data_IF_224292816757
#
_entry.id   IF_224292816757
#
_cell.length_a   1.000
_cell.length_b   1.000
_cell.length_c   1.000
_cell.angle_alpha   90.00
_cell.angle_beta   90.00
_cell.angle_gamma   90.00
#
_symmetry.space_group_name_H-M   'P 1'
#
loop_
_entity.id
_entity.type
_entity.pdbx_description
1 polymer ?
#
# COMPACT_ATOMS: atom_id res chain seq x y z
N UNK A 1 -81.80 23.73 -24.51
CA UNK A 1 -81.23 23.01 -23.56
C UNK A 1 -79.58 22.55 -23.58
N UNK A 2 -78.87 23.66 -23.06
CA UNK A 2 -77.25 23.43 -23.41
C UNK A 2 -76.75 22.59 -21.88
N UNK A 3 -76.05 21.13 -22.10
CA UNK A 3 -75.53 20.61 -20.75
C UNK A 3 -73.68 21.48 -20.78
N UNK A 4 -73.88 21.93 -19.14
CA UNK A 4 -72.71 22.65 -19.19
C UNK A 4 -71.34 21.73 -18.34
N UNK A 5 -70.41 21.01 -18.99
CA UNK A 5 -69.57 20.23 -18.20
C UNK A 5 -68.66 20.51 -17.52
N UNK A 6 -68.75 20.66 -16.13
CA UNK A 6 -67.25 20.89 -15.86
C UNK A 6 -66.56 20.60 -15.62
N UNK A 7 -65.27 20.70 -16.15
CA UNK A 7 -64.05 19.44 -15.76
C UNK A 7 -63.04 20.40 -14.78
N UNK A 8 -63.20 19.31 -13.67
CA UNK A 8 -61.97 19.86 -12.45
C UNK A 8 -60.93 19.08 -12.76
N UNK A 9 -60.14 19.96 -12.82
CA UNK A 9 -58.56 19.61 -12.97
C UNK A 9 -58.37 19.14 -11.56
N UNK A 10 -57.72 18.18 -10.97
CA UNK A 10 -57.15 17.86 -10.01
C UNK A 10 -55.68 18.43 -10.00
N UNK A 11 -54.97 18.96 -9.57
CA UNK A 11 -53.55 19.13 -9.86
C UNK A 11 -53.03 18.17 -8.17
N UNK A 12 -52.35 17.08 -9.19
CA UNK A 12 -51.81 15.99 -8.00
C UNK A 12 -50.02 16.90 -7.67
N UNK A 13 -50.02 18.16 -6.76
CA UNK A 13 -48.92 18.48 -6.26
C UNK A 13 -47.78 17.14 -5.78
N UNK A 14 -47.19 16.50 -6.37
CA UNK A 14 -46.25 15.45 -5.87
C UNK A 14 -45.09 16.49 -5.04
N UNK A 15 -45.19 16.24 -3.87
CA UNK A 15 -43.64 16.83 -2.85
C UNK A 15 -42.79 15.84 -3.67
N UNK A 16 -41.34 16.06 -4.07
CA UNK A 16 -40.64 15.42 -3.74
C UNK A 16 -40.01 15.74 -2.31
N UNK A 17 -40.18 14.72 -1.52
CA UNK A 17 -39.12 14.69 -0.51
C UNK A 17 -38.14 14.41 -0.77
N UNK A 18 -37.08 15.51 -0.80
CA UNK A 18 -35.62 15.13 -0.68
C UNK A 18 -35.62 14.50 0.85
N UNK A 19 -35.48 13.32 0.71
CA UNK A 19 -34.50 12.17 1.71
C UNK A 19 -33.21 13.09 1.72
N UNK A 20 -32.88 14.38 2.88
CA UNK A 20 -31.43 14.10 3.25
C UNK A 20 -31.24 12.80 4.12
N UNK A 21 -30.97 11.77 3.60
CA UNK A 21 -30.08 10.42 4.32
C UNK A 21 -29.28 11.41 4.99
N UNK A 22 -29.17 11.45 5.91
CA UNK A 22 -27.96 11.45 7.09
C UNK A 22 -27.53 9.81 6.82
N UNK A 23 -26.11 9.98 5.92
CA UNK A 23 -25.31 8.73 5.96
C UNK A 23 -25.08 8.28 7.19
N UNK A 24 -25.84 7.63 7.98
CA UNK A 24 -25.37 6.98 9.42
C UNK A 24 -24.32 5.89 9.12
N UNK A 25 -23.33 6.03 10.08
CA UNK A 25 -22.02 5.57 10.13
C UNK A 25 -22.29 3.51 10.13
N UNK A 26 -21.70 3.56 9.29
CA UNK A 26 -22.08 1.97 8.64
C UNK A 26 -21.05 0.74 10.20
N UNK A 27 -21.66 0.67 10.79
CA UNK A 27 -20.85 -0.77 11.70
C UNK A 27 -20.15 -1.28 11.19
N UNK A 28 -19.45 -1.46 11.97
CA UNK A 28 -17.83 -2.34 11.90
C UNK A 28 -17.70 -3.05 12.96
N UNK A 29 -18.02 -4.34 13.34
CA UNK A 29 -17.52 -5.43 14.84
C UNK A 29 -16.60 -5.89 14.60
N UNK A 30 -15.61 -6.19 13.42
CA UNK A 30 -14.52 -6.98 13.34
C UNK A 30 -13.32 -5.74 12.28
N UNK A 31 -12.60 -5.10 13.12
CA UNK A 31 -11.66 -4.79 12.23
C UNK A 31 -10.66 -5.12 11.76
N UNK A 32 -9.80 -5.84 11.93
CA UNK A 32 -8.95 -7.03 11.38
C UNK A 32 -9.64 -7.37 10.11
N UNK A 33 -10.70 -8.02 10.56
CA UNK A 33 -11.45 -8.99 9.20
C UNK A 33 -11.67 -8.14 8.28
N UNK A 34 -12.52 -6.74 8.75
CA UNK A 34 -12.70 -6.02 7.50
C UNK A 34 -11.36 -5.53 6.47
N UNK A 35 -10.07 -5.00 7.22
CA UNK A 35 -8.68 -5.10 6.36
C UNK A 35 -8.57 -6.15 5.59
N UNK A 36 -8.45 -7.58 6.39
CA UNK A 36 -8.35 -8.54 5.31
C UNK A 36 -9.38 -8.90 4.20
N UNK A 37 -10.83 -8.68 4.66
CA UNK A 37 -11.33 -8.34 3.14
C UNK A 37 -11.07 -7.14 2.06
N UNK A 38 -10.80 -6.16 2.52
CA UNK A 38 -10.04 -5.26 1.82
C UNK A 38 -8.94 -5.71 0.91
N UNK A 39 -8.17 -6.12 1.64
CA UNK A 39 -6.83 -6.41 0.41
C UNK A 39 -7.10 -7.96 -0.27
N UNK A 40 -8.11 -8.98 0.35
CA UNK A 40 -8.39 -9.92 -0.66
C UNK A 40 -9.40 -9.17 -1.42
N UNK A 41 -10.11 -8.11 -1.50
CA UNK A 41 -10.79 -7.61 -2.80
C UNK A 41 -9.87 -7.10 -3.65
N UNK A 42 -8.65 -6.07 -3.35
CA UNK A 42 -7.57 -5.27 -4.11
C UNK A 42 -7.37 -6.29 -5.08
N UNK A 43 -6.78 -7.75 -4.67
CA UNK A 43 -6.00 -9.11 -4.93
C UNK A 43 -6.81 -9.17 -6.10
N UNK A 44 -8.29 -9.61 -5.88
CA UNK A 44 -9.05 -10.15 -6.94
C UNK A 44 -9.86 -9.26 -7.72
N UNK A 45 -9.78 -7.92 -7.64
CA UNK A 45 -9.45 -6.57 -8.38
C UNK A 45 -8.65 -6.81 -9.41
N UNK A 46 -7.66 -7.03 -9.13
CA UNK A 46 -6.06 -6.93 -9.81
C UNK A 46 -6.08 -7.89 -10.46
N UNK A 47 -6.01 -9.26 -10.26
CA UNK A 47 -5.87 -10.32 -10.50
C UNK A 47 -6.93 -10.75 -12.05
N UNK A 48 -7.99 -10.28 -11.29
CA UNK A 48 -8.82 -10.59 -12.57
C UNK A 48 -8.85 -9.68 -13.84
N UNK A 49 -7.60 -9.10 -14.67
CA UNK A 49 -7.14 -8.22 -15.09
C UNK A 49 -5.73 -8.71 -15.29
N UNK A 50 -5.15 -9.24 -14.39
CA UNK A 50 -3.93 -9.59 -14.32
C UNK A 50 -3.78 -10.21 -13.64
N UNK A 51 -3.70 -11.51 -13.98
CA UNK A 51 -3.14 -12.92 -13.54
C UNK A 51 -1.78 -12.87 -12.15
N UNK A 52 -0.94 -12.51 -12.59
CA UNK A 52 0.39 -13.02 -11.94
C UNK A 52 0.78 -10.82 -11.07
N UNK A 53 -0.17 -10.42 -11.13
CA UNK A 53 -0.39 -9.45 -9.93
C UNK A 53 0.09 -9.20 -8.56
N UNK A 54 1.26 -8.84 -8.20
CA UNK A 54 1.54 -9.14 -7.10
C UNK A 54 0.93 -8.59 -6.17
N UNK A 55 0.73 -8.60 -4.90
CA UNK A 55 0.30 -8.03 -3.76
C UNK A 55 1.06 -7.84 -1.92
N UNK A 56 1.48 -6.90 -1.65
CA UNK A 56 2.20 -7.06 -0.43
C UNK A 56 2.13 -5.87 0.31
N UNK A 57 1.29 -6.08 1.42
CA UNK A 57 0.36 -5.23 2.60
C UNK A 57 2.06 -4.90 3.49
N UNK A 58 2.13 -3.64 3.98
CA UNK A 58 2.81 -2.88 4.56
C UNK A 58 2.86 -3.32 6.54
N UNK A 59 3.55 -3.69 7.26
CA UNK A 59 3.09 -3.74 8.88
C UNK A 59 2.06 -4.04 8.86
N UNK A 60 0.88 -4.29 10.22
CA UNK A 60 -0.37 -4.47 10.12
C UNK A 60 0.38 -6.25 9.90
N UNK A 61 1.50 -7.26 10.90
CA UNK A 61 1.28 -8.49 10.29
C UNK A 61 0.26 -9.38 11.53
N UNK A 62 -0.11 -8.75 12.29
CA UNK A 62 -1.04 -9.09 13.37
C UNK A 62 -2.59 -10.34 12.19
N UNK A 63 -2.56 -9.52 10.83
CA UNK A 63 -3.70 -9.66 10.39
C UNK A 63 -3.30 -11.39 9.45
N UNK A 64 -2.41 -11.92 9.83
CA UNK A 64 -1.74 -12.81 9.50
C UNK A 64 -2.84 -14.19 9.81
N UNK A 65 -3.33 -13.80 11.37
CA UNK A 65 -3.72 -15.04 11.86
C UNK A 65 -5.48 -14.42 12.99
N UNK A 66 -6.10 -15.26 12.95
CA UNK A 66 -7.55 -14.82 13.16
C UNK A 66 -7.48 -14.04 14.52
N UNK A 67 -6.81 -14.58 15.32
CA UNK A 67 -6.35 -14.06 16.84
C UNK A 67 -5.72 -13.17 17.28
N UNK A 68 -5.60 -12.42 18.52
CA UNK A 68 -4.08 -12.26 19.09
C UNK A 68 -3.33 -12.27 19.07
N UNK A 69 -2.57 -13.31 18.90
CA UNK A 69 -1.59 -13.75 18.93
C UNK A 69 -1.06 -14.41 17.82
N UNK A 70 0.53 -15.01 17.85
CA UNK A 70 1.02 -15.59 16.71
C UNK A 70 0.78 -16.89 16.32
N UNK A 71 -0.03 -17.57 17.44
CA UNK A 71 -0.33 -18.86 17.77
C UNK A 71 -1.63 -19.26 17.30
N UNK A 72 -2.22 -18.15 17.15
CA UNK A 72 -3.79 -18.19 16.83
C UNK A 72 -3.75 -19.26 14.96
N UNK A 73 -5.21 -19.38 14.63
CA UNK A 73 -5.35 -19.85 13.26
C UNK A 73 -5.00 -18.96 12.66
N UNK A 74 -4.31 -19.45 11.47
CA UNK A 74 -3.93 -18.53 10.21
C UNK A 74 -5.22 -17.93 9.42
N UNK A 75 -5.20 -16.76 9.39
CA UNK A 75 -6.15 -16.28 7.83
C UNK A 75 -5.73 -16.27 7.02
N UNK A 76 -6.17 -17.79 6.34
CA UNK A 76 -5.87 -18.42 5.08
C UNK A 76 -6.03 -17.57 3.98
N UNK A 77 -7.14 -17.12 3.62
CA UNK A 77 -7.95 -16.25 2.43
C UNK A 77 -6.92 -14.89 2.46
N UNK A 78 -6.73 -14.20 3.17
CA UNK A 78 -5.51 -13.42 3.14
C UNK A 78 -4.34 -13.50 2.79
N UNK A 79 -3.91 -14.85 3.58
CA UNK A 79 -2.46 -15.25 3.29
C UNK A 79 -2.47 -15.53 1.79
N UNK A 80 -3.46 -16.18 1.45
CA UNK A 80 -3.05 -17.00 -0.25
C UNK A 80 -3.57 -15.34 -1.14
N UNK A 81 -4.18 -14.55 -0.81
CA UNK A 81 -4.53 -13.09 -1.61
C UNK A 81 -3.18 -12.22 -1.72
N UNK A 82 -2.01 -12.36 -1.05
CA UNK A 82 -0.51 -12.06 -0.80
C UNK A 82 0.21 -12.55 -1.81
N UNK A 83 1.47 -11.72 -1.68
CA UNK A 83 2.44 -12.58 -2.39
C UNK A 83 3.71 -12.57 -1.37
N UNK A 84 3.90 -11.26 -0.81
CA UNK A 84 4.65 -10.73 0.17
C UNK A 84 3.85 -9.92 1.86
N UNK A 85 5.19 -9.93 2.13
CA UNK A 85 4.63 -9.22 3.50
C UNK A 85 5.63 -8.25 3.76
N UNK A 86 5.67 -7.23 3.42
CA UNK A 86 6.31 -5.70 4.09
C UNK A 86 6.48 -5.21 5.65
N UNK A 87 7.86 -5.09 6.32
CA UNK A 87 8.02 -4.91 7.19
C UNK A 87 9.09 -3.77 7.83
N UNK A 88 8.86 -2.74 8.43
CA UNK A 88 9.47 -1.85 8.92
C UNK A 88 9.76 -2.02 10.33
N UNK A 89 11.32 -1.82 10.25
CA UNK A 89 11.56 -1.30 11.88
C UNK A 89 12.14 -2.42 12.38
N UNK A 90 12.43 -3.61 11.70
CA UNK A 90 12.36 -5.33 12.34
C UNK A 90 13.87 -5.22 13.30
N UNK A 91 14.71 -4.65 12.66
CA UNK A 91 16.06 -4.62 13.07
C UNK A 91 16.55 -3.48 13.62
N UNK A 92 16.76 -2.93 12.81
CA UNK A 92 16.76 -0.96 13.38
C UNK A 92 15.42 -0.10 12.70
N UNK A 93 15.57 1.12 13.54
CA UNK A 93 15.11 2.43 13.22
C UNK A 93 13.79 2.34 13.78
N UNK A 94 13.65 1.94 15.43
CA UNK A 94 12.80 1.67 16.09
C UNK A 94 12.69 3.42 16.43
N UNK A 95 11.61 4.18 16.03
CA UNK A 95 11.56 5.52 16.63
C UNK A 95 12.59 6.63 15.71
N UNK A 96 13.59 5.88 15.17
CA UNK A 96 14.51 7.20 14.62
C UNK A 96 15.54 6.34 14.21
N UNK A 97 16.05 6.92 12.89
CA UNK A 97 17.33 5.83 12.39
C UNK A 97 18.39 5.54 12.92
N UNK A 98 18.83 4.77 12.73
CA UNK A 98 20.08 4.12 13.35
C UNK A 98 20.09 3.72 14.98
N UNK A 99 18.69 3.32 15.02
CA UNK A 99 18.20 2.63 16.49
C UNK A 99 18.13 1.33 16.24
N UNK A 100 18.73 0.19 17.00
CA UNK A 100 18.34 -1.03 17.33
C UNK A 100 16.80 -1.26 17.67
N UNK A 101 16.24 -1.80 16.95
CA UNK A 101 14.67 -2.22 17.33
C UNK A 101 15.08 -3.24 18.68
N UNK A 102 14.33 -2.81 20.10
CA UNK A 102 14.00 -3.45 20.96
C UNK A 102 13.56 -5.03 20.92
N UNK A 103 14.15 -6.04 21.76
CA UNK A 103 14.66 -7.55 21.27
C UNK A 103 13.15 -8.23 21.44
N UNK A 104 12.24 -7.57 22.46
CA UNK A 104 11.08 -8.09 22.39
C UNK A 104 9.72 -7.78 21.50
N UNK A 105 10.57 -6.87 20.60
CA UNK A 105 9.69 -5.85 19.49
C UNK A 105 10.13 -7.11 18.42
N UNK A 106 11.20 -6.96 18.08
CA UNK A 106 12.01 -7.94 17.03
C UNK A 106 11.28 -9.44 17.00
N UNK A 107 11.15 -9.98 18.64
CA UNK A 107 11.14 -11.19 18.95
C UNK A 107 9.17 -11.09 18.64
N UNK A 108 8.63 -10.44 18.72
CA UNK A 108 6.80 -10.28 18.72
C UNK A 108 6.66 -9.60 17.02
N UNK A 109 7.16 -8.73 16.22
CA UNK A 109 7.22 -9.17 15.01
C UNK A 109 7.53 -10.85 14.26
N UNK A 110 8.56 -11.34 14.22
CA UNK A 110 9.04 -12.52 13.84
C UNK A 110 8.01 -13.56 13.98
N UNK A 111 7.72 -13.44 14.97
CA UNK A 111 6.44 -14.91 15.37
C UNK A 111 6.01 -14.95 14.54
N UNK A 112 5.06 -13.39 13.94
CA UNK A 112 4.05 -13.61 13.30
C UNK A 112 4.78 -13.46 11.38
N UNK A 113 6.11 -12.87 11.21
CA UNK A 113 6.52 -12.96 9.71
C UNK A 113 7.02 -14.25 9.71
N UNK A 114 7.35 -15.18 10.45
CA UNK A 114 7.78 -16.35 10.27
C UNK A 114 6.42 -17.53 9.54
N UNK A 115 5.57 -17.12 10.06
CA UNK A 115 3.95 -17.64 9.97
C UNK A 115 3.49 -17.17 8.09
N UNK A 116 3.64 -15.72 8.16
CA UNK A 116 3.23 -15.62 6.84
C UNK A 116 4.50 -16.07 5.85
N UNK A 117 5.59 -16.67 6.29
CA UNK A 117 6.90 -16.82 4.98
C UNK A 117 6.62 -18.59 5.23
N UNK A 118 5.69 -19.30 6.24
CA UNK A 118 5.94 -20.29 6.41
C UNK A 118 4.68 -21.00 4.91
N UNK A 119 3.42 -19.86 5.34
CA UNK A 119 2.66 -19.98 4.19
C UNK A 119 3.01 -19.65 2.65
N UNK A 120 3.87 -19.21 2.34
CA UNK A 120 4.57 -19.12 1.12
C UNK A 120 4.67 -17.82 0.64
N UNK A 121 4.75 -16.95 1.72
CA UNK A 121 5.06 -15.37 1.21
C UNK A 121 6.43 -14.82 1.41
N UNK A 122 6.73 -14.04 0.49
CA UNK A 122 8.07 -13.32 0.51
C UNK A 122 8.12 -12.46 1.65
N UNK A 123 8.72 -11.89 2.74
CA UNK A 123 8.97 -11.16 3.35
C UNK A 123 10.02 -10.14 3.39
N UNK A 124 9.83 -8.79 2.89
CA UNK A 124 10.61 -7.99 2.36
C UNK A 124 10.97 -6.64 4.09
N UNK A 125 11.83 -6.80 4.53
CA UNK A 125 12.28 -6.04 5.42
C UNK A 125 13.14 -4.67 4.88
N UNK A 126 12.76 -3.60 5.55
CA UNK A 126 13.27 -2.56 5.63
C UNK A 126 13.61 -1.71 7.20
N UNK A 127 14.59 -1.50 7.38
CA UNK A 127 15.47 -0.90 8.75
C UNK A 127 15.31 0.08 8.11
N UNK A 128 15.33 1.19 9.02
CA UNK A 128 16.01 2.60 8.86
C UNK A 128 17.54 2.48 9.40
N UNK A 129 18.27 2.63 8.97
CA UNK A 129 19.94 2.58 9.02
C UNK A 129 20.94 2.95 7.97
N UNK A 130 22.00 3.98 8.10
CA UNK A 130 22.97 4.44 7.32
C UNK A 130 24.36 3.78 8.27
N UNK A 131 24.73 3.88 9.38
CA UNK A 131 25.39 3.07 9.63
C UNK A 131 26.07 2.02 9.13
N UNK A 132 27.35 1.82 8.82
CA UNK A 132 27.79 0.89 7.97
C UNK A 132 27.70 -0.41 8.79
N UNK A 133 27.99 -0.65 9.98
CA UNK A 133 27.56 -1.61 10.56
C UNK A 133 26.67 -2.37 11.22
N UNK A 134 25.71 -1.51 11.22
CA UNK A 134 24.12 -1.93 11.46
C UNK A 134 23.55 -2.27 9.86
N UNK A 135 24.09 -1.47 8.85
CA UNK A 135 23.90 -2.14 7.80
C UNK A 135 24.20 -3.42 6.90
N UNK A 136 25.49 -3.59 7.91
CA UNK A 136 25.47 -5.16 7.49
C UNK A 136 25.06 -6.26 8.32
N UNK A 137 24.76 -5.43 9.74
CA UNK A 137 23.92 -6.67 10.43
C UNK A 137 22.88 -6.65 10.36
N UNK A 138 21.84 -5.96 9.62
CA UNK A 138 20.69 -5.52 9.38
C UNK A 138 20.46 -7.16 8.00
N UNK A 139 21.33 -6.29 7.24
CA UNK A 139 21.24 -7.88 6.04
C UNK A 139 21.57 -9.12 6.93
N UNK A 140 22.37 -9.38 7.75
CA UNK A 140 23.16 -10.64 8.25
C UNK A 140 21.75 -11.43 8.62
N UNK A 141 21.08 -10.24 9.68
CA UNK A 141 19.86 -10.77 10.19
C UNK A 141 18.49 -11.29 9.57
N UNK A 142 18.37 -10.67 8.45
CA UNK A 142 17.63 -11.07 7.25
C UNK A 142 18.06 -12.23 6.53
N UNK A 143 18.56 -12.19 6.38
CA UNK A 143 19.85 -13.73 5.88
C UNK A 143 19.37 -14.59 6.24
N UNK A 144 19.76 -14.76 8.38
CA UNK A 144 19.53 -15.80 8.89
C UNK A 144 18.17 -16.06 9.31
N UNK A 145 17.09 -15.22 8.12
CA UNK A 145 15.37 -15.35 8.70
C UNK A 145 15.49 -16.15 7.16
N UNK A 146 15.79 -16.01 6.44
CA UNK A 146 15.74 -16.07 4.35
C UNK A 146 14.50 -14.83 4.13
N UNK A 147 14.82 -13.55 4.50
CA UNK A 147 14.12 -12.13 4.65
C UNK A 147 14.64 -11.98 3.39
N UNK A 148 14.13 -10.91 2.68
CA UNK A 148 14.82 -9.77 1.74
C UNK A 148 14.73 -8.28 2.71
N UNK A 149 16.32 -7.88 2.20
CA UNK A 149 16.64 -7.17 3.14
C UNK A 149 16.79 -5.58 2.09
N UNK A 150 16.06 -4.34 2.98
CA UNK A 150 16.49 -3.30 2.80
C UNK A 150 16.93 -2.17 3.52
N UNK A 151 18.11 -1.91 3.86
CA UNK A 151 18.65 -1.02 4.77
C UNK A 151 18.73 0.73 4.22
N UNK A 152 17.53 1.27 4.47
CA UNK A 152 17.28 2.52 3.85
C UNK A 152 17.54 3.84 4.75
N UNK A 153 18.68 4.23 4.07
CA UNK A 153 19.59 5.22 4.69
C UNK A 153 18.74 6.45 5.33
N UNK A 154 17.75 7.13 4.42
CA UNK A 154 16.78 8.18 5.35
C UNK A 154 15.18 7.75 5.37
N UNK A 155 14.48 7.80 6.38
CA UNK A 155 13.25 7.78 6.71
C UNK A 155 12.34 7.94 5.79
N UNK A 156 12.62 9.27 4.91
CA UNK A 156 11.87 9.31 3.62
C UNK A 156 11.95 9.12 2.50
N UNK A 157 12.63 8.03 2.31
CA UNK A 157 12.84 6.79 1.64
C UNK A 157 12.89 7.56 0.21
N UNK A 158 13.79 8.35 0.09
CA UNK A 158 14.32 9.46 -1.08
C UNK A 158 15.90 9.17 -1.53
N UNK A 159 16.29 8.12 -1.05
CA UNK A 159 17.64 8.31 -1.86
C UNK A 159 18.23 6.73 -1.88
N UNK A 160 18.75 6.49 -3.40
CA UNK A 160 19.05 5.20 -3.77
C UNK A 160 20.49 5.33 -3.03
N UNK A 161 21.13 4.06 -2.02
CA UNK A 161 21.97 3.74 -1.41
C UNK A 161 23.37 3.70 -2.05
N UNK A 162 24.34 4.66 -2.00
CA UNK A 162 25.80 3.97 -2.61
C UNK A 162 26.06 3.22 -2.86
N UNK A 163 25.80 1.45 -2.06
CA UNK A 163 26.31 0.87 -2.21
C UNK A 163 25.50 -0.33 -3.01
N UNK A 164 26.55 -1.11 -3.65
CA UNK A 164 25.48 -1.91 -4.53
C UNK A 164 24.89 -2.81 -3.88
N UNK A 165 23.62 -3.25 -4.37
CA UNK A 165 22.07 -4.10 -3.40
C UNK A 165 23.36 -5.55 -2.57
N UNK A 166 22.70 -5.77 -1.60
CA UNK A 166 22.95 -7.05 -1.41
C UNK A 166 22.34 -8.57 -1.94
N UNK A 167 23.19 -9.35 -2.41
CA UNK A 167 22.59 -10.42 -3.07
C UNK A 167 22.46 -10.33 -4.73
N UNK A 168 23.48 -8.78 -5.15
CA UNK A 168 23.10 -7.77 -6.92
C UNK A 168 23.48 -9.54 -7.62
N UNK A 169 22.64 -9.69 -8.62
CA UNK A 169 22.51 -10.68 -9.60
C UNK A 169 21.65 -10.11 -10.80
N UNK A 170 22.06 -10.38 -11.85
CA UNK A 170 21.63 -10.80 -13.31
C UNK A 170 20.61 -11.25 -13.89
N UNK A 171 20.01 -11.65 -13.10
CA UNK A 171 18.87 -12.64 -13.09
C UNK A 171 17.16 -11.88 -13.33
N UNK A 172 16.60 -12.59 -14.44
CA UNK A 172 15.45 -12.10 -14.91
C UNK A 172 14.36 -12.38 -13.50
N UNK A 173 13.59 -11.49 -12.92
CA UNK A 173 13.22 -11.90 -11.89
C UNK A 173 11.18 -11.70 -12.34
N UNK A 174 10.70 -12.62 -12.51
CA UNK A 174 9.37 -13.25 -12.70
C UNK A 174 8.39 -13.16 -11.60
N UNK A 175 8.78 -13.64 -10.32
CA UNK A 175 7.89 -13.77 -9.02
C UNK A 175 8.69 -13.02 -8.04
N UNK A 176 8.02 -12.62 -6.62
CA UNK A 176 8.20 -12.02 -6.24
C UNK A 176 9.24 -13.30 -4.91
N UNK A 177 8.86 -14.24 -5.11
CA UNK A 177 9.89 -15.06 -4.55
C UNK A 177 11.09 -15.46 -4.79
N UNK A 178 11.52 -14.83 -6.06
CA UNK A 178 12.75 -14.83 -7.07
C UNK A 178 13.63 -13.99 -6.14
N UNK A 179 13.01 -12.65 -6.11
CA UNK A 179 13.47 -11.86 -5.58
C UNK A 179 15.03 -11.84 -4.42
N UNK A 180 16.10 -11.37 -4.22
CA UNK A 180 17.26 -11.47 -3.23
C UNK A 180 17.35 -10.00 -2.93
N UNK A 181 16.88 -9.29 -3.00
CA UNK A 181 17.14 -7.47 -2.84
C UNK A 181 15.85 -6.93 -3.02
N UNK A 182 15.69 -5.45 -2.87
CA UNK A 182 15.19 -4.76 -3.24
C UNK A 182 15.23 -3.21 -2.64
N UNK A 183 14.98 -1.80 -3.63
CA UNK A 183 14.69 -0.86 -3.50
C UNK A 183 13.37 -0.31 -3.20
N UNK A 184 13.23 0.47 -1.99
CA UNK A 184 12.46 1.50 -1.35
C UNK A 184 12.49 2.81 -1.89
N UNK A 185 11.94 3.27 -2.92
CA UNK A 185 12.22 4.78 -3.45
C UNK A 185 10.69 5.54 -3.32
N UNK A 186 10.52 5.83 -2.77
CA UNK A 186 9.12 6.32 -2.50
C UNK A 186 9.05 7.94 -2.60
N UNK A 187 9.83 8.92 -2.17
CA UNK A 187 9.66 10.25 -2.56
C UNK A 187 10.70 10.86 -3.40
N UNK A 188 10.44 10.67 -4.78
CA UNK A 188 11.23 11.26 -5.71
C UNK A 188 12.06 12.94 -5.80
N UNK A 189 12.02 13.51 -4.66
CA UNK A 189 11.98 15.23 -4.15
C UNK A 189 13.62 15.20 -4.02
N UNK A 190 14.66 14.49 -4.54
CA UNK A 190 15.90 14.59 -4.39
C UNK A 190 16.77 14.42 -6.05
N UNK A 191 15.58 14.56 -7.09
CA UNK A 191 15.91 14.32 -8.60
C UNK A 191 14.76 15.69 -9.12
N UNK A 192 15.93 16.42 -9.90
CA UNK A 192 15.77 17.32 -10.54
C UNK A 192 14.87 17.27 -11.41
N UNK A 193 14.33 16.33 -12.29
CA UNK A 193 13.69 16.00 -13.35
C UNK A 193 13.40 14.46 -12.98
N UNK A 194 12.10 14.02 -13.78
CA UNK A 194 11.45 12.60 -14.13
C UNK A 194 12.69 11.64 -14.38
N UNK A 195 13.01 11.85 -15.71
CA UNK A 195 13.94 11.95 -16.40
C UNK A 195 15.42 11.27 -15.41
N UNK A 196 15.83 12.39 -14.67
CA UNK A 196 16.79 12.55 -13.70
C UNK A 196 16.46 11.15 -13.15
N UNK A 197 15.26 10.62 -12.04
CA UNK A 197 14.69 9.73 -11.50
C UNK A 197 14.58 8.25 -11.88
N UNK A 198 14.08 8.17 -13.44
CA UNK A 198 13.76 7.04 -14.12
C UNK A 198 15.33 6.68 -14.46
N UNK A 199 16.24 7.87 -14.76
CA UNK A 199 17.90 7.35 -15.17
C UNK A 199 18.60 6.56 -13.90
N UNK A 200 18.59 7.27 -12.90
CA UNK A 200 19.15 6.87 -11.58
C UNK A 200 18.53 5.28 -11.38
N UNK A 201 17.08 5.46 -11.31
CA UNK A 201 16.81 3.79 -10.54
C UNK A 201 17.22 2.83 -11.73
N UNK A 202 17.24 3.49 -13.55
CA UNK A 202 17.35 2.08 -14.24
C UNK A 202 18.99 2.20 -14.06
N UNK A 203 19.55 2.68 -14.05
CA UNK A 203 21.02 2.61 -13.08
C UNK A 203 21.50 1.94 -12.12
N UNK A 204 20.70 1.00 -11.59
CA UNK A 204 20.93 0.30 -10.64
C UNK A 204 20.55 -1.84 -10.83
N UNK A 205 20.79 -2.15 -10.09
CA UNK A 205 20.72 -4.10 -10.05
C UNK A 205 19.66 -4.11 -8.91
N UNK A 206 18.73 -3.31 -8.35
CA UNK A 206 17.57 -4.19 -7.75
C UNK A 206 16.64 -4.90 -8.49
N UNK A 207 16.72 -6.45 -7.55
CA UNK A 207 15.40 -6.91 -8.43
C UNK A 207 13.96 -6.66 -8.22
N UNK A 208 13.73 -5.65 -7.28
CA UNK A 208 12.30 -5.18 -6.99
C UNK A 208 12.48 -3.45 -6.65
N UNK A 209 11.81 -3.01 -6.89
CA UNK A 209 11.62 -1.24 -7.07
C UNK A 209 10.22 -1.43 -6.28
N UNK A 210 10.04 -0.47 -5.48
CA UNK A 210 8.66 0.14 -5.03
C UNK A 210 9.08 1.75 -5.07
N UNK A 211 7.96 2.14 -5.48
CA UNK A 211 7.79 3.49 -5.73
C UNK A 211 6.03 3.63 -5.71
N UNK A 212 6.52 5.13 -5.94
CA UNK A 212 4.66 5.96 -6.43
C UNK A 212 4.59 5.70 -7.54
N UNK A 213 3.38 5.92 -7.77
CA UNK A 213 2.78 6.40 -9.21
C UNK A 213 3.04 7.73 -9.46
N UNK A 214 2.55 8.71 -9.12
CA UNK A 214 2.89 10.05 -9.48
C UNK A 214 4.80 10.51 -9.08
N UNK A 215 4.95 11.49 -10.08
CA UNK A 215 6.16 12.26 -9.93
C UNK A 215 6.00 13.76 -9.24
N UNK A 216 7.02 13.89 -8.52
CA UNK A 216 7.28 15.62 -7.50
C UNK A 216 6.00 16.31 -8.45
N UNK A 217 5.57 16.70 -9.57
CA UNK A 217 4.71 17.20 -9.60
C UNK A 217 2.74 17.02 -10.34
N UNK A 218 2.67 15.96 -10.07
CA UNK A 218 1.92 15.57 -9.30
C UNK A 218 1.44 13.97 -10.66
N UNK A 219 1.74 14.41 -11.65
CA UNK A 219 1.76 13.48 -12.94
C UNK A 219 2.43 11.97 -13.12
N UNK A 220 1.42 10.91 -13.15
CA UNK A 220 1.78 9.60 -13.24
C UNK A 220 2.83 9.69 -14.26
N UNK A 221 3.51 7.91 -13.79
CA UNK A 221 4.04 7.65 -15.05
C UNK A 221 3.63 6.48 -15.85
N UNK A 222 4.23 6.81 -16.89
CA UNK A 222 4.13 5.90 -18.53
C UNK A 222 4.01 4.84 -17.86
N UNK A 223 3.09 3.89 -19.10
CA UNK A 223 3.30 2.57 -19.50
C UNK A 223 4.79 2.27 -19.93
N UNK A 224 5.20 2.87 -20.85
CA UNK A 224 6.70 3.26 -21.60
C UNK A 224 7.55 3.70 -20.44
N UNK A 225 7.70 4.58 -19.45
CA UNK A 225 8.51 4.40 -18.60
C UNK A 225 8.13 3.72 -17.34
N UNK A 226 7.60 3.18 -16.82
CA UNK A 226 7.61 1.98 -16.01
C UNK A 226 8.34 0.70 -16.57
N UNK A 227 8.10 0.08 -18.17
CA UNK A 227 8.98 -0.81 -18.76
C UNK A 227 10.13 -0.52 -18.70
N UNK A 228 10.73 0.82 -19.04
CA UNK A 228 11.84 0.66 -19.03
C UNK A 228 12.58 0.58 -17.60
N UNK A 229 12.18 0.87 -16.56
CA UNK A 229 12.41 0.86 -15.00
C UNK A 229 12.28 -0.55 -15.00
N UNK A 230 11.49 -1.83 -15.59
CA UNK A 230 11.39 -3.42 -15.36
C UNK A 230 12.85 -3.68 -15.99
N UNK A 231 13.78 -3.10 -16.76
CA UNK A 231 15.14 -3.08 -16.93
C UNK A 231 16.35 -3.37 -15.76
N UNK A 232 17.32 -4.05 -15.51
CA UNK A 232 18.38 -3.59 -14.66
C UNK A 232 19.57 -3.45 -15.82
N UNK A 233 20.27 -2.54 -14.98
CA UNK A 233 21.77 -2.01 -15.78
C UNK A 233 22.49 -3.08 -16.21
N UNK A 234 22.80 -4.21 -15.56
CA UNK A 234 23.26 -5.17 -15.92
C UNK A 234 22.50 -6.38 -16.94
N UNK A 235 21.37 -5.92 -17.24
CA UNK A 235 20.71 -6.79 -18.26
C UNK A 235 19.25 -7.85 -18.20
N UNK A 236 19.08 -7.97 -16.52
CA UNK A 236 18.27 -8.84 -16.15
C UNK A 236 16.71 -7.93 -16.02
N UNK A 237 15.90 -8.45 -15.82
CA UNK A 237 14.67 -7.86 -15.33
C UNK A 237 14.34 -7.34 -13.83
N UNK A 238 13.76 -6.94 -13.70
CA UNK A 238 12.92 -6.12 -12.40
C UNK A 238 11.58 -6.49 -12.35
N UNK A 239 11.19 -6.45 -10.69
CA UNK A 239 9.81 -6.32 -10.59
C UNK A 239 10.03 -4.75 -10.55
N UNK A 240 8.94 -4.17 -10.45
CA UNK A 240 8.15 -2.58 -10.59
C UNK A 240 6.98 -2.70 -9.72
N UNK A 241 6.50 -2.32 -8.75
CA UNK A 241 5.72 -2.41 -7.49
C UNK A 241 5.75 -0.81 -7.30
N UNK A 242 4.04 -0.62 -7.45
CA UNK A 242 3.57 0.76 -6.47
C UNK A 242 3.19 0.52 -5.40
N UNK A 243 3.19 1.76 -4.59
CA UNK A 243 2.73 2.05 -3.24
C UNK A 243 1.47 2.89 -3.43
N UNK A 244 0.66 2.41 -2.45
CA UNK A 244 -0.46 2.62 -2.38
C UNK A 244 -0.79 2.55 -1.02
N UNK A 245 -1.43 3.84 -0.41
CA UNK A 245 -2.20 3.44 0.80
C UNK A 245 -3.69 3.26 1.18
N UNK A 246 -4.22 2.57 1.87
CA UNK A 246 -5.30 2.28 1.85
C UNK A 246 -5.74 2.13 3.38
N UNK A 247 -5.14 2.67 4.24
CA UNK A 247 -5.48 2.71 5.69
C UNK A 247 -5.75 4.82 5.76
N UNK A 248 -5.37 5.43 4.54
CA UNK A 248 -5.48 6.90 4.94
C UNK A 248 -5.92 7.57 3.28
N UNK A 249 -6.31 8.60 3.29
CA UNK A 249 -6.46 9.26 2.33
C UNK A 249 -5.46 10.28 2.10
N UNK A 250 -4.89 10.58 0.80
CA UNK A 250 -4.35 12.01 1.22
C UNK A 250 -4.39 12.67 0.18
N UNK A 251 -4.16 14.36 0.44
CA UNK A 251 -5.17 15.29 -0.16
C UNK A 251 -4.51 15.93 -0.98
N UNK A 252 -3.19 15.33 -1.33
CA UNK A 252 -2.23 15.80 -2.55
C UNK A 252 -2.71 14.73 -3.86
N UNK A 253 -3.53 13.28 -3.83
CA UNK A 253 -3.83 12.91 -4.37
C UNK A 253 -4.84 13.59 -5.51
N UNK A 254 -4.85 12.55 -6.98
CA UNK A 254 -6.07 13.07 -7.71
C UNK A 254 -7.14 12.88 -7.37
N UNK A 255 -7.73 11.81 -6.41
CA UNK A 255 -9.29 11.89 -6.26
C UNK A 255 -9.59 12.80 -5.15
N UNK A 256 -8.99 13.36 -4.58
CA UNK A 256 -9.02 14.60 -3.49
C UNK A 256 -9.99 15.45 -3.79
N UNK A 257 -10.71 15.87 -2.99
CA UNK A 257 -11.12 16.83 -3.00
C UNK A 257 -11.54 18.01 -2.10
N UNK A 258 -11.19 19.08 -2.74
CA UNK A 258 -10.77 19.89 -1.89
C UNK A 258 -11.99 20.60 -1.05
N UNK A 259 -12.98 20.31 -1.26
CA UNK A 259 -14.70 20.46 -0.44
C UNK A 259 -14.31 19.42 0.45
N UNK A 260 -13.96 18.27 0.65
CA UNK A 260 -13.94 17.39 1.91
C UNK A 260 -12.99 18.08 2.87
N UNK A 261 -12.22 19.09 2.99
CA UNK A 261 -11.90 19.95 4.04
C UNK A 261 -12.78 20.53 5.08
N UNK A 262 -14.06 20.84 4.20
CA UNK A 262 -15.43 21.47 5.05
C UNK A 262 -16.24 20.38 4.78
N UNK A 263 -16.19 19.88 4.18
CA UNK A 263 -17.97 18.60 3.82
C UNK A 263 -16.93 17.26 3.83
N UNK A 264 -16.90 17.00 4.80
CA UNK A 264 -16.17 15.42 5.00
C UNK A 264 -17.01 14.37 4.49
N UNK A 265 -16.99 13.18 3.53
CA UNK A 265 -17.39 12.09 3.31
C UNK A 265 -17.44 11.23 4.97
N UNK A 266 -18.42 9.99 4.91
CA UNK A 266 -18.56 9.45 6.47
C UNK A 266 -17.40 8.59 6.43
N UNK A 267 -17.00 8.37 5.30
CA UNK A 267 -16.00 7.14 5.07
C UNK A 267 -14.49 8.51 5.89
N UNK A 268 -14.19 9.63 5.82
CA UNK A 268 -13.00 10.67 5.99
C UNK A 268 -13.24 10.90 7.20
N UNK A 269 -11.95 10.18 8.43
CA UNK A 269 -12.25 10.23 9.45
C UNK A 269 -10.77 11.48 10.03
N UNK A 270 -10.35 12.10 10.97
CA UNK A 270 -9.47 12.86 11.22
C UNK A 270 -8.27 12.85 10.63
N UNK A 271 -7.53 14.01 10.21
CA UNK A 271 -6.58 14.12 10.10
C UNK A 271 -4.89 13.73 10.91
N UNK A 272 -4.33 12.72 10.27
CA UNK A 272 -2.76 12.11 10.77
C UNK A 272 -2.11 13.13 11.43
N UNK A 273 -1.88 13.67 13.01
CA UNK A 273 -0.87 14.70 13.13
C UNK A 273 0.25 14.53 12.98
N UNK A 274 0.94 13.42 12.56
CA UNK A 274 2.70 12.49 12.42
C UNK A 274 2.60 12.63 10.68
N UNK A 275 1.62 12.84 9.61
CA UNK A 275 1.96 13.40 8.83
C UNK A 275 0.70 14.00 8.10
N UNK A 276 0.68 15.53 8.05
CA UNK A 276 0.29 16.59 7.75
C UNK A 276 -0.36 16.07 6.51
N UNK A 277 -1.53 16.30 5.81
CA UNK A 277 -2.07 15.95 4.34
C UNK A 277 -2.42 14.59 4.59
N UNK A 278 -2.34 13.40 5.10
CA UNK A 278 -2.77 11.99 5.46
C UNK A 278 -4.12 12.21 6.24
N UNK A 279 -5.27 11.62 6.00
CA UNK A 279 -6.48 11.81 6.60
C UNK A 279 -6.79 10.28 6.92
N UNK A 280 -6.94 9.43 8.45
CA UNK A 280 -7.35 8.32 8.34
C UNK A 280 -8.90 7.93 7.70
N UNK A 281 -9.31 6.82 6.93
CA UNK A 281 -10.31 6.79 6.21
C UNK A 281 -10.99 5.21 7.39
N UNK A 282 -12.06 5.04 7.14
CA UNK A 282 -13.05 4.07 7.60
C UNK A 282 -13.48 3.26 6.26
N UNK A 283 -12.25 2.01 6.19
CA UNK A 283 -11.73 1.47 4.91
C UNK A 283 -12.96 0.69 4.61
N UNK A 284 -13.64 0.33 5.70
CA UNK A 284 -14.65 -0.60 5.31
C UNK A 284 -15.79 -0.12 4.62
N UNK A 285 -16.20 1.49 4.42
CA UNK A 285 -17.17 2.08 3.46
C UNK A 285 -16.56 1.49 2.12
N UNK A 286 -17.94 1.26 1.44
CA UNK A 286 -17.83 0.93 0.02
C UNK A 286 -17.22 1.93 -1.13
N UNK A 287 -17.90 2.81 -0.20
CA UNK A 287 -17.34 4.47 -1.46
C UNK A 287 -16.00 4.68 -1.06
N UNK A 288 -15.07 4.52 -0.08
CA UNK A 288 -13.52 4.81 -0.63
C UNK A 288 -12.91 3.45 -0.80
N UNK A 289 -13.48 2.05 -0.51
CA UNK A 289 -12.85 1.12 -1.48
C UNK A 289 -13.11 0.79 -3.26
N UNK A 290 -14.53 1.97 -3.37
CA UNK A 290 -14.36 2.34 -4.83
C UNK A 290 -13.84 3.09 -5.32
N UNK A 291 -13.17 3.74 -4.84
CA UNK A 291 -11.96 5.20 -4.80
C UNK A 291 -10.35 4.33 -4.90
N UNK A 292 -10.35 3.12 -4.32
CA UNK A 292 -9.31 2.57 -4.09
C UNK A 292 -8.99 1.57 -5.32
N UNK A 293 -9.78 0.65 -5.54
CA UNK A 293 -10.27 -0.81 -6.79
C UNK A 293 -11.61 -1.15 -6.99
N UNK A 294 -12.36 0.76 -7.12
CA UNK A 294 -13.86 0.36 -7.74
C UNK A 294 -13.38 0.36 -9.68
N UNK A 295 -14.50 -0.09 -9.76
CA UNK A 295 -14.39 0.11 -11.49
C UNK A 295 -14.45 1.51 -12.05
N UNK A 296 -13.76 1.26 -13.53
CA UNK A 296 -13.25 2.59 -13.92
C UNK A 296 -11.92 3.05 -13.19
N UNK A 297 -12.04 4.57 -12.93
CA UNK A 297 -10.68 5.82 -12.91
C UNK A 297 -10.09 5.09 -11.30
N UNK A 298 -10.05 4.25 -10.81
CA UNK A 298 -9.53 4.08 -9.42
C UNK A 298 -8.16 3.56 -9.34
N UNK A 299 -7.70 4.14 -7.89
CA UNK A 299 -6.06 3.89 -8.24
C UNK A 299 -5.95 3.22 -8.55
N UNK A 300 -5.96 1.25 -8.26
CA UNK A 300 -5.35 0.43 -8.51
C UNK A 300 -5.82 0.08 -10.39
N UNK A 301 -6.75 1.00 -10.77
CA UNK A 301 -6.91 0.84 -11.89
C UNK A 301 -5.93 1.75 -12.67
N UNK A 302 -5.46 2.58 -12.33
CA UNK A 302 -4.81 3.53 -12.85
C UNK A 302 -3.02 3.09 -13.07
N UNK A 303 -2.66 2.47 -11.43
CA UNK A 303 -1.53 1.24 -11.48
C UNK A 303 -1.29 0.41 -12.48
N UNK A 304 -2.32 -0.50 -12.22
CA UNK A 304 -2.73 -1.69 -13.76
C UNK A 304 -2.74 -1.07 -15.19
N UNK A 305 -2.67 0.05 -15.30
CA UNK A 305 -2.41 1.08 -16.60
C UNK A 305 -1.03 1.34 -16.95
N UNK A 306 -0.47 1.91 -15.72
CA UNK A 306 0.39 2.35 -15.78
C UNK A 306 1.59 1.14 -15.74
N UNK A 307 1.33 -0.27 -15.86
CA UNK A 307 1.86 -1.33 -16.30
C UNK A 307 2.70 -1.86 -14.70
N UNK A 308 2.71 -1.73 -14.12
CA UNK A 308 3.07 -2.24 -12.68
C UNK A 308 3.01 -3.43 -12.51
N UNK A 309 3.93 -4.23 -11.71
CA UNK A 309 3.68 -5.69 -11.58
C UNK A 309 3.20 -6.12 -10.27
N UNK A 310 2.86 -5.21 -9.76
CA UNK A 310 1.77 -5.25 -8.45
C UNK A 310 1.85 -3.73 -7.34
N UNK A 311 1.36 -4.38 -6.01
CA UNK A 311 1.07 -2.99 -5.04
C UNK A 311 1.75 -3.41 -3.77
N UNK A 312 2.43 -2.28 -3.28
CA UNK A 312 2.69 -2.35 -1.84
C UNK A 312 1.68 -1.73 -0.95
N UNK A 313 0.87 -2.36 -0.44
CA UNK A 313 -0.27 -1.74 0.08
C UNK A 313 0.01 -1.14 1.60
N UNK A 314 0.26 0.52 2.03
CA UNK A 314 0.18 0.61 3.14
C UNK A 314 -0.72 1.45 4.27
N UNK A 315 -0.77 1.38 5.41
CA UNK A 315 -1.93 1.58 6.44
C UNK A 315 -2.80 0.33 6.65
N UNK A 316 -2.73 -0.79 6.44
CA UNK A 316 -2.70 -1.75 6.87
C UNK A 316 -3.30 -1.76 8.23
N UNK A 317 -2.23 -1.38 8.99
CA UNK A 317 -2.28 -1.56 10.51
C UNK A 317 -3.46 -0.27 11.18
N UNK A 318 -4.25 0.33 10.03
CA UNK A 318 -5.45 1.09 10.50
C UNK A 318 -6.39 0.39 11.22
N UNK A 319 -6.28 -0.75 11.50
CA UNK A 319 -7.44 -1.33 12.79
C UNK A 319 -7.10 -0.49 13.72
N UNK A 320 -5.98 -0.79 14.36
CA UNK A 320 -5.13 -0.72 15.67
C UNK A 320 -5.69 1.14 15.54
N UNK A 321 -5.91 1.93 15.03
CA UNK A 321 -6.42 3.29 15.45
C UNK A 321 -7.91 2.94 15.97
N UNK A 322 -8.66 2.41 15.13
CA UNK A 322 -10.65 1.99 15.35
C UNK A 322 -10.48 1.24 16.21
N UNK A 323 -10.00 0.37 16.45
CA UNK A 323 -9.59 -0.83 18.18
C UNK A 323 -9.35 0.00 19.31
N UNK A 324 -9.05 1.16 19.21
CA UNK A 324 -8.55 1.93 20.46
C UNK A 324 -9.41 2.85 20.80
N UNK A 325 -10.86 2.92 19.95
CA UNK A 325 -11.84 3.86 19.80
C UNK A 325 -12.58 3.93 21.00
#
# INVERSE_FOLDING_TARGET
>A
MKHLITLTILLLSSLLMCSCSRSELEPCDDYRQAMRDFVVRISETARAQNPDFIVIPQNGIELVTLGEDAEAALATDYLSAIDGHGQEDLFYGYRRNDTPTPANTTDYLLSYLRRSKEAGNTILVTDYCSRPDYVANAHTQCDAEGFVSFAAPERELNVIPASVPPHENAQDIARLSDAQNFLYLLNPENFDSRADFIHAVASTNYDVIIMDLFFNDGTSFTADEIEHLKQKENGGKRLVICYMSIGEAEDYRYYWQASWKQHKPVWLARENHSWPGNYKVRYWYSAWQELICGPGDSYLNRILQAGFDGVYLDIIDAFEYFEKQ
#
